data_IF_361914731552
#
_entry.id   IF_361914731552
#
_cell.length_a   1.000
_cell.length_b   1.000
_cell.length_c   1.000
_cell.angle_alpha   90.00
_cell.angle_beta   90.00
_cell.angle_gamma   90.00
#
_symmetry.space_group_name_H-M   'P 1'
#
loop_
_entity.id
_entity.type
_entity.pdbx_description
1 polymer ?
#
# COMPACT_ATOMS: atom_id res chain seq x y z
N UNK A 1 -54.15 2.36 34.21
CA UNK A 1 -52.96 1.72 34.22
C UNK A 1 -52.71 1.33 32.89
N UNK A 2 -53.35 1.13 31.14
CA UNK A 2 -52.79 1.08 30.18
C UNK A 2 -51.73 2.08 29.80
N UNK A 3 -51.88 3.39 29.80
CA UNK A 3 -51.28 4.42 29.04
C UNK A 3 -49.78 4.07 29.64
N UNK A 4 -49.55 4.57 31.40
CA UNK A 4 -47.94 4.28 31.35
C UNK A 4 -47.34 2.93 31.16
N UNK A 5 -47.84 2.01 30.83
CA UNK A 5 -47.39 0.62 30.12
C UNK A 5 -46.91 1.15 29.01
N UNK A 6 -47.76 1.95 28.02
CA UNK A 6 -47.62 2.02 26.40
C UNK A 6 -46.76 3.04 26.78
N UNK A 7 -46.62 4.06 27.45
CA UNK A 7 -44.95 5.36 27.33
C UNK A 7 -44.02 5.10 27.46
N UNK A 8 -43.92 3.06 28.42
CA UNK A 8 -42.92 2.71 29.01
C UNK A 8 -42.29 1.97 27.42
N UNK A 9 -42.79 1.51 27.35
CA UNK A 9 -42.84 0.78 25.81
C UNK A 9 -42.16 1.57 24.57
N UNK A 10 -43.24 2.71 24.17
CA UNK A 10 -42.66 3.64 23.56
C UNK A 10 -40.96 4.93 23.97
N UNK A 11 -40.72 4.70 25.36
CA UNK A 11 -39.91 5.05 25.63
C UNK A 11 -38.70 4.06 25.38
N UNK A 12 -38.82 2.75 25.60
CA UNK A 12 -37.77 1.45 25.62
C UNK A 12 -37.42 1.64 24.29
N UNK A 13 -38.70 1.51 23.00
CA UNK A 13 -38.12 1.78 21.84
C UNK A 13 -37.34 2.24 21.49
N UNK A 14 -37.55 3.69 21.68
CA UNK A 14 -37.26 5.23 21.63
C UNK A 14 -35.53 4.82 21.78
N UNK A 15 -35.26 4.85 22.81
CA UNK A 15 -34.37 4.61 23.51
C UNK A 15 -32.88 3.38 22.81
N UNK A 16 -34.06 2.25 22.07
CA UNK A 16 -32.79 1.05 21.22
C UNK A 16 -32.53 1.28 19.94
N UNK A 17 -34.19 2.61 19.59
CA UNK A 17 -33.16 2.72 18.27
C UNK A 17 -32.41 4.23 18.07
N UNK A 18 -32.40 4.85 18.78
CA UNK A 18 -31.20 5.70 19.43
C UNK A 18 -29.40 4.94 19.57
N UNK A 19 -29.77 4.17 20.44
CA UNK A 19 -28.76 3.14 20.71
C UNK A 19 -28.00 2.60 19.26
N UNK A 20 -29.18 2.20 18.77
CA UNK A 20 -29.12 1.31 17.05
C UNK A 20 -28.15 2.49 15.99
N UNK A 21 -28.70 3.70 16.23
CA UNK A 21 -28.26 4.53 15.44
C UNK A 21 -26.68 5.49 15.75
N UNK A 22 -26.61 5.38 17.11
CA UNK A 22 -24.68 5.43 17.59
C UNK A 22 -24.00 4.22 16.99
N UNK A 23 -24.33 3.22 17.34
CA UNK A 23 -23.61 2.12 16.73
C UNK A 23 -23.33 2.12 15.46
N UNK A 24 -24.16 2.59 14.66
CA UNK A 24 -24.00 2.63 13.14
C UNK A 24 -23.18 3.66 12.95
N UNK A 25 -23.59 4.67 13.64
CA UNK A 25 -22.57 6.06 13.66
C UNK A 25 -21.05 5.76 13.37
N UNK A 26 -20.76 5.28 14.86
CA UNK A 26 -19.55 4.53 15.28
C UNK A 26 -18.92 3.65 14.87
N UNK A 27 -19.39 2.82 14.57
CA UNK A 27 -19.04 1.86 13.08
C UNK A 27 -18.55 2.92 11.58
N UNK A 28 -19.28 3.31 11.26
CA UNK A 28 -18.98 4.49 10.26
C UNK A 28 -17.71 4.78 10.50
N UNK A 29 -17.66 5.70 11.48
CA UNK A 29 -16.05 6.49 11.69
C UNK A 29 -14.94 5.41 12.10
N UNK A 30 -15.62 4.51 12.27
CA UNK A 30 -14.06 3.28 12.65
C UNK A 30 -14.05 2.99 11.02
N UNK A 31 -14.79 2.32 10.41
CA UNK A 31 -14.20 2.04 9.21
C UNK A 31 -13.31 3.39 8.34
N UNK A 32 -13.89 4.40 8.56
CA UNK A 32 -13.10 5.89 7.75
C UNK A 32 -11.68 5.83 8.00
N UNK A 33 -11.80 5.73 9.88
CA UNK A 33 -10.48 5.42 10.03
C UNK A 33 -9.68 4.73 10.07
N UNK A 34 -9.89 3.43 10.07
CA UNK A 34 -9.36 2.36 9.67
C UNK A 34 -9.16 2.40 7.94
N UNK A 35 -9.85 3.04 7.37
CA UNK A 35 -9.74 2.92 5.92
C UNK A 35 -8.70 4.00 5.43
N UNK A 36 -8.03 5.15 6.11
CA UNK A 36 -6.88 6.06 6.37
C UNK A 36 -5.80 5.30 7.12
N UNK A 37 -5.95 4.84 7.61
CA UNK A 37 -4.33 3.95 7.93
C UNK A 37 -4.03 2.92 7.21
N UNK A 38 -4.78 2.66 6.17
CA UNK A 38 -4.02 1.93 5.30
C UNK A 38 -2.99 2.38 3.83
N UNK A 39 -3.30 3.74 4.03
CA UNK A 39 -2.56 4.09 2.97
C UNK A 39 -1.20 5.01 4.09
N UNK A 40 -1.48 5.02 5.18
CA UNK A 40 -0.47 5.72 6.70
C UNK A 40 0.75 4.48 6.58
N UNK A 41 0.20 3.40 6.35
CA UNK A 41 0.82 2.11 6.42
C UNK A 41 2.04 1.84 5.46
N UNK A 42 1.74 2.12 4.03
CA UNK A 42 1.78 1.73 3.09
C UNK A 42 3.12 2.99 2.66
N UNK A 43 2.84 4.30 3.60
CA UNK A 43 4.26 4.97 3.39
C UNK A 43 5.47 4.75 4.66
N UNK A 44 4.48 4.51 5.87
CA UNK A 44 5.35 3.63 6.70
C UNK A 44 6.35 2.59 6.09
N UNK A 45 6.14 1.51 5.39
CA UNK A 45 6.83 0.84 4.34
C UNK A 45 7.73 1.29 3.90
N UNK A 46 7.41 2.12 2.62
CA UNK A 46 8.10 3.05 2.15
C UNK A 46 9.70 3.50 3.34
N UNK A 47 9.41 3.96 3.87
CA UNK A 47 10.43 4.48 4.81
C UNK A 47 11.42 3.75 5.14
N UNK A 48 10.84 2.84 6.14
CA UNK A 48 11.37 1.49 6.61
C UNK A 48 12.49 0.91 5.20
N UNK A 49 11.94 0.69 3.88
CA UNK A 49 12.31 0.01 2.71
C UNK A 49 13.84 1.38 2.37
N UNK A 50 13.76 2.68 2.43
CA UNK A 50 14.57 3.98 2.18
C UNK A 50 15.56 3.86 3.30
N UNK A 51 15.33 4.02 4.57
CA UNK A 51 16.45 3.38 5.72
C UNK A 51 17.07 2.21 5.60
N UNK A 52 16.43 1.23 5.44
CA UNK A 52 17.47 -0.31 4.90
C UNK A 52 18.27 0.30 4.10
N UNK A 53 17.80 0.93 2.63
CA UNK A 53 18.66 1.24 1.52
C UNK A 53 20.25 2.07 1.99
N UNK A 54 19.87 3.06 2.19
CA UNK A 54 20.58 3.69 2.73
C UNK A 54 21.25 3.60 3.94
N UNK A 55 20.87 2.97 4.94
CA UNK A 55 21.32 2.37 6.12
C UNK A 55 22.66 1.67 5.23
N UNK A 56 22.65 0.53 4.42
CA UNK A 56 23.19 -0.10 3.43
C UNK A 56 24.09 0.64 2.70
N UNK A 57 23.61 1.51 2.11
CA UNK A 57 25.12 2.20 0.98
C UNK A 57 25.99 3.51 2.29
N UNK A 58 25.45 3.53 3.25
CA UNK A 58 25.98 3.80 4.44
C UNK A 58 27.37 3.01 4.82
N UNK A 59 26.66 2.03 5.08
CA UNK A 59 27.98 0.87 5.72
C UNK A 59 29.16 0.75 4.40
N UNK A 60 27.91 0.73 3.74
CA UNK A 60 29.33 -0.05 2.41
C UNK A 60 30.43 1.66 2.24
N UNK A 61 30.30 2.91 2.29
CA UNK A 61 30.64 3.99 1.89
C UNK A 61 31.84 4.07 3.09
N UNK A 62 31.26 4.18 4.74
CA UNK A 62 32.07 3.55 5.79
C UNK A 62 33.03 2.70 5.63
N UNK A 63 32.91 1.46 5.26
CA UNK A 63 33.83 0.33 5.30
C UNK A 63 35.02 0.46 4.28
N UNK A 64 34.60 1.43 3.18
CA UNK A 64 35.62 1.90 1.92
C UNK A 64 36.50 3.22 2.38
N UNK A 65 36.01 3.62 3.57
CA UNK A 65 36.85 5.20 3.83
C UNK A 65 37.84 4.61 5.04
N UNK A 66 37.13 3.83 6.16
CA UNK A 66 38.09 2.78 7.16
C UNK A 66 38.89 2.35 6.06
N UNK A 67 39.37 1.80 5.54
CA UNK A 67 40.26 0.93 4.31
C UNK A 67 41.19 1.47 3.69
N UNK A 68 40.91 2.88 3.72
CA UNK A 68 41.78 4.02 3.29
C UNK A 68 41.57 3.27 1.52
N UNK A 69 40.73 3.03 0.93
CA UNK A 69 40.55 3.11 -0.07
C UNK A 69 40.17 4.04 -0.98
N UNK A 70 40.76 4.14 -2.12
CA UNK A 70 40.07 5.89 -2.85
C UNK A 70 38.46 5.83 -3.18
N UNK A 71 37.88 6.46 -2.78
CA UNK A 71 36.22 6.71 -2.54
C UNK A 71 35.78 6.21 -4.45
N UNK A 72 36.51 6.49 -5.34
CA UNK A 72 36.12 6.58 -6.90
C UNK A 72 36.43 4.76 -7.16
N UNK A 73 37.01 3.73 -6.48
CA UNK A 73 36.49 2.15 -6.07
C UNK A 73 36.01 1.96 -5.43
N UNK A 74 34.91 2.33 -4.65
CA UNK A 74 33.69 2.01 -3.54
C UNK A 74 32.62 0.85 -4.74
N UNK A 75 32.31 1.38 -5.78
CA UNK A 75 31.50 0.77 -6.35
C UNK A 75 32.47 -0.25 -7.37
N UNK A 76 32.93 -1.51 -6.70
CA UNK A 76 33.39 -2.70 -7.12
C UNK A 76 31.90 -3.45 -8.11
N UNK A 77 32.66 -3.98 -8.74
CA UNK A 77 31.45 -5.11 -9.30
C UNK A 77 30.89 -6.11 -8.41
N UNK A 78 31.43 -6.49 -7.28
CA UNK A 78 30.38 -7.30 -6.19
C UNK A 78 29.68 -6.05 -5.85
N UNK A 79 30.63 -5.42 -5.22
CA UNK A 79 29.15 -3.97 -3.79
C UNK A 79 28.06 -4.14 -5.23
N UNK A 80 28.65 -3.29 -6.41
CA UNK A 80 27.36 -2.87 -7.56
C UNK A 80 26.25 -4.29 -7.38
N UNK A 81 26.44 -5.48 -7.74
CA UNK A 81 25.57 -6.69 -7.87
C UNK A 81 24.83 -6.96 -6.60
N UNK A 82 25.48 -6.76 -5.41
CA UNK A 82 24.96 -6.70 -4.16
C UNK A 82 23.90 -5.54 -4.10
N UNK A 83 24.31 -4.21 -4.65
CA UNK A 83 23.13 -3.91 -4.49
C UNK A 83 21.93 -3.73 -5.85
N UNK A 84 22.36 -4.48 -6.51
CA UNK A 84 21.17 -4.70 -7.43
C UNK A 84 20.37 -5.62 -7.13
N UNK A 85 20.93 -6.41 -6.07
CA UNK A 85 20.32 -7.76 -5.29
C UNK A 85 19.14 -6.98 -4.35
N UNK A 86 19.64 -6.08 -3.53
CA UNK A 86 19.17 -5.26 -2.70
C UNK A 86 17.93 -4.47 -3.73
N UNK A 87 18.12 -3.93 -4.54
CA UNK A 87 17.03 -3.20 -4.76
C UNK A 87 16.27 -3.93 -5.14
N UNK A 88 16.50 -5.21 -6.42
CA UNK A 88 15.36 -6.62 -6.51
C UNK A 88 14.87 -6.45 -6.01
N UNK A 89 14.93 -6.69 -4.27
CA UNK A 89 14.35 -7.23 -2.92
C UNK A 89 13.70 -6.34 -2.87
N UNK A 90 13.95 -4.63 -2.99
CA UNK A 90 13.23 -3.87 -2.65
C UNK A 90 11.65 -3.72 -3.58
N UNK A 91 11.70 -3.92 -5.17
CA UNK A 91 11.15 -4.27 -6.02
C UNK A 91 9.73 -5.04 -5.55
N UNK A 92 10.73 -5.97 -5.19
CA UNK A 92 9.44 -7.37 -4.53
C UNK A 92 8.74 -6.79 -3.43
N UNK A 93 9.48 -6.14 -2.36
CA UNK A 93 8.87 -5.83 -1.76
C UNK A 93 7.83 -5.39 -1.25
N UNK A 94 7.70 -3.73 -2.76
CA UNK A 94 6.89 -2.72 -2.98
C UNK A 94 5.16 -3.63 -3.47
N UNK A 95 5.68 -4.81 -4.43
CA UNK A 95 4.84 -5.55 -4.77
C UNK A 95 3.60 -6.37 -4.05
N UNK A 96 4.44 -6.84 -3.10
CA UNK A 96 3.83 -7.26 -1.85
C UNK A 96 2.96 -6.25 -0.75
N UNK A 97 3.65 -5.20 -0.26
CA UNK A 97 2.78 -4.04 0.35
C UNK A 97 1.61 -3.83 -0.57
N UNK A 98 2.12 -3.51 -1.92
CA UNK A 98 0.84 -2.91 -2.60
C UNK A 98 -0.03 -3.83 -2.74
N UNK A 99 -0.05 -5.25 -2.99
CA UNK A 99 -0.59 -6.37 -3.25
C UNK A 99 -1.84 -6.36 -1.56
N UNK A 100 -0.73 -5.93 -0.65
CA UNK A 100 -1.23 -6.32 0.66
C UNK A 100 -2.84 -4.93 0.86
N UNK A 101 -2.25 -3.59 0.75
CA UNK A 101 -2.92 -2.66 0.71
C UNK A 101 -4.30 -2.76 0.33
N UNK A 102 -4.24 -2.98 -1.20
CA UNK A 102 -5.50 -3.37 -1.83
C UNK A 102 -6.35 -4.73 -1.42
N UNK A 103 -5.75 -5.67 -0.65
CA UNK A 103 -6.41 -6.72 -0.41
C UNK A 103 -7.06 -5.94 1.29
N UNK A 104 -6.85 -5.15 1.93
CA UNK A 104 -7.09 -4.67 3.31
C UNK A 104 -8.03 -3.79 2.80
N UNK A 105 -8.08 -3.00 1.55
CA UNK A 105 -8.87 -1.71 1.22
C UNK A 105 -10.25 -3.13 0.82
N UNK A 106 -9.77 -4.27 -0.22
CA UNK A 106 -10.89 -4.56 -0.51
C UNK A 106 -11.85 -5.58 0.88
N UNK A 107 -11.05 -6.12 2.02
CA UNK A 107 -11.75 -6.46 3.23
C UNK A 107 -13.04 -5.52 3.68
N UNK A 108 -11.90 -3.89 3.76
CA UNK A 108 -12.88 -2.85 4.91
C UNK A 108 -14.38 -2.77 3.65
N UNK A 109 -14.40 -2.52 2.10
CA UNK A 109 -15.57 -2.52 1.07
C UNK A 109 -16.37 -3.62 1.64
N UNK A 110 -16.02 -5.19 1.94
CA UNK A 110 -17.10 -6.34 2.25
C UNK A 110 -17.48 -6.09 3.26
N UNK A 111 -16.77 -5.76 4.42
CA UNK A 111 -17.14 -5.87 5.86
C UNK A 111 -18.39 -4.60 5.76
N UNK A 112 -17.94 -3.15 5.32
CA UNK A 112 -19.05 -2.26 5.35
C UNK A 112 -20.16 -2.88 4.69
N UNK A 113 -20.45 -3.28 3.23
CA UNK A 113 -21.64 -3.68 3.10
C UNK A 113 -22.32 -4.84 3.48
N UNK A 114 -21.46 -5.42 3.88
CA UNK A 114 -22.57 -6.68 4.66
C UNK A 114 -22.69 -6.41 6.46
N UNK A 115 -22.30 -5.58 6.56
CA UNK A 115 -23.32 -4.82 8.31
C UNK A 115 -24.32 -3.91 7.58
N UNK A 116 -23.98 -3.09 6.32
CA UNK A 116 -24.95 -2.54 5.92
C UNK A 116 -26.46 -3.57 5.65
N UNK A 117 -26.01 -4.73 4.91
CA UNK A 117 -27.15 -5.76 5.08
C UNK A 117 -27.75 -6.04 5.92
N UNK A 118 -26.84 -6.59 7.35
CA UNK A 118 -27.35 -6.54 8.67
C UNK A 118 -28.29 -5.98 9.17
N UNK A 119 -27.89 -4.21 8.50
CA UNK A 119 -28.74 -3.45 9.77
C UNK A 119 -30.23 -3.28 8.26
N UNK A 120 -30.40 -3.57 7.12
CA UNK A 120 -31.39 -3.64 6.48
C UNK A 120 -32.89 -4.25 6.94
N UNK A 121 -32.70 -5.09 8.11
CA UNK A 121 -34.11 -5.47 8.96
C UNK A 121 -34.15 -4.75 10.31
N UNK A 122 -33.44 -3.83 10.55
CA UNK A 122 -33.61 -3.52 11.84
C UNK A 122 -34.11 -1.71 11.60
N UNK A 123 -33.43 -1.11 10.56
CA UNK A 123 -33.75 -0.24 10.15
C UNK A 123 -34.47 0.49 9.09
N UNK A 124 -35.56 1.60 8.94
CA UNK A 124 -36.10 1.66 7.95
C UNK A 124 -35.12 1.84 6.06
N UNK A 125 -35.26 1.67 5.23
CA UNK A 125 -34.51 2.44 4.34
C UNK A 125 -34.27 3.41 4.05
N UNK A 126 -35.04 4.66 4.69
CA UNK A 126 -35.12 6.22 4.40
C UNK A 126 -33.67 6.61 5.89
N UNK A 127 -33.72 5.55 6.81
CA UNK A 127 -32.99 5.96 7.81
C UNK A 127 -31.71 5.09 7.95
N UNK A 128 -31.40 4.30 6.53
CA UNK A 128 -30.46 3.82 6.26
C UNK A 128 -29.99 4.39 5.13
N UNK A 129 -30.54 4.87 4.02
CA UNK A 129 -29.86 5.95 3.43
C UNK A 129 -29.26 7.35 4.37
N UNK A 130 -30.19 7.84 5.21
CA UNK A 130 -29.53 9.32 6.09
C UNK A 130 -28.39 8.51 6.53
N UNK A 131 -28.32 7.41 7.66
CA UNK A 131 -27.12 7.28 8.13
C UNK A 131 -25.47 7.04 7.66
N UNK A 132 -26.17 6.24 6.41
CA UNK A 132 -25.13 6.49 5.25
C UNK A 132 -24.73 7.24 4.31
N UNK A 133 -25.69 8.16 4.37
CA UNK A 133 -25.43 9.12 3.45
C UNK A 133 -24.84 8.68 1.61
N UNK A 134 -25.97 7.40 1.61
CA UNK A 134 -25.99 7.12 0.52
C UNK A 134 -24.62 5.92 -0.34
N UNK A 135 -23.92 5.77 1.08
CA UNK A 135 -23.10 5.46 0.36
C UNK A 135 -21.57 6.09 0.29
N UNK A 136 -21.59 7.63 0.11
CA UNK A 136 -20.51 8.46 -0.23
C UNK A 136 -19.39 8.80 0.91
N UNK A 137 -19.95 8.68 1.73
CA UNK A 137 -18.65 8.54 2.87
C UNK A 137 -17.52 7.48 2.71
N UNK A 138 -17.85 6.71 2.43
CA UNK A 138 -17.21 4.93 2.29
C UNK A 138 -16.51 5.29 1.16
N UNK A 139 -17.22 5.64 -0.23
CA UNK A 139 -16.99 5.31 -1.60
C UNK A 139 -16.01 6.60 -1.82
N UNK A 140 -16.24 7.81 -1.21
CA UNK A 140 -15.32 9.26 -2.06
C UNK A 140 -14.09 8.57 -0.56
N UNK A 141 -13.95 8.04 0.30
CA UNK A 141 -12.90 7.50 1.64
C UNK A 141 -12.04 6.54 1.10
N UNK A 142 -12.39 5.54 0.45
CA UNK A 142 -12.07 4.05 -0.37
C UNK A 142 -11.39 4.54 -1.61
N UNK A 143 -12.19 6.07 -2.46
CA UNK A 143 -11.28 6.39 -3.42
C UNK A 143 -9.92 7.17 -3.28
N UNK A 144 -10.12 8.05 -2.24
CA UNK A 144 -9.59 9.22 -1.83
C UNK A 144 -7.93 8.39 -1.21
N UNK A 145 -8.08 6.84 -0.78
CA UNK A 145 -6.74 6.12 -0.17
C UNK A 145 -6.20 5.21 -1.09
N UNK A 146 -7.09 4.46 -2.39
CA UNK A 146 -6.92 4.04 -3.16
C UNK A 146 -5.89 4.74 -3.96
N UNK A 147 -6.31 5.82 -4.64
CA UNK A 147 -5.79 7.00 -5.27
C UNK A 147 -4.02 6.91 -4.30
N UNK A 148 -4.48 7.77 -3.00
CA UNK A 148 -3.37 7.51 -2.31
C UNK A 148 -2.02 6.15 -2.09
N UNK A 149 -2.63 5.08 -2.38
CA UNK A 149 -1.41 4.29 -2.45
C UNK A 149 -1.09 3.58 -3.72
N UNK A 150 -1.99 4.44 -5.05
CA UNK A 150 -1.25 4.61 -6.47
C UNK A 150 0.17 4.97 -5.82
N UNK A 151 -0.61 6.36 -5.82
CA UNK A 151 0.52 7.30 -5.75
C UNK A 151 1.73 7.18 -4.86
N UNK A 152 2.16 6.66 -3.77
CA UNK A 152 3.10 6.26 -3.19
C UNK A 152 3.68 4.72 -3.48
N UNK A 153 3.12 4.41 -4.45
CA UNK A 153 3.17 3.04 -5.34
C UNK A 153 4.25 3.16 -6.40
N UNK A 154 4.37 4.61 -7.00
CA UNK A 154 4.62 5.39 -8.09
C UNK A 154 5.73 6.02 -7.81
N UNK A 155 5.92 6.70 -6.71
CA UNK A 155 6.57 7.43 -6.61
C UNK A 155 7.61 6.10 -6.19
N UNK A 156 7.62 5.55 -5.05
CA UNK A 156 8.18 4.47 -4.74
C UNK A 156 9.26 3.51 -5.49
N UNK A 157 8.60 3.40 -6.60
CA UNK A 157 8.82 2.89 -8.34
C UNK A 157 9.47 3.60 -8.92
N UNK A 158 9.64 4.79 -9.31
CA UNK A 158 10.30 5.72 -9.96
C UNK A 158 11.46 6.16 -8.76
N UNK A 159 11.46 6.26 -7.15
CA UNK A 159 12.64 6.36 -6.77
C UNK A 159 13.50 5.06 -6.83
N UNK A 160 13.04 3.86 -6.85
CA UNK A 160 14.22 2.96 -7.22
C UNK A 160 14.67 2.66 -8.69
N UNK A 161 14.13 2.99 -9.63
CA UNK A 161 14.61 3.25 -10.65
C UNK A 161 15.66 4.58 -11.13
N UNK A 162 15.59 5.40 -10.22
CA UNK A 162 16.33 6.32 -10.26
C UNK A 162 17.57 6.26 -9.22
N UNK A 163 17.53 5.50 -8.60
CA UNK A 163 18.29 5.07 -7.44
C UNK A 163 19.33 3.46 -8.52
N UNK A 164 18.67 3.01 -9.12
CA UNK A 164 19.14 2.23 -10.37
C UNK A 164 20.03 2.43 -11.24
N UNK A 165 19.34 3.64 -11.73
CA UNK A 165 20.01 4.33 -12.56
C UNK A 165 21.68 5.12 -12.63
N UNK A 166 21.32 5.75 -11.42
CA UNK A 166 22.50 6.31 -10.88
C UNK A 166 23.65 5.27 -10.11
N UNK A 167 23.12 4.46 -9.84
CA UNK A 167 24.28 3.18 -9.08
C UNK A 167 24.96 2.19 -10.60
N UNK A 168 23.95 2.11 -11.83
CA UNK A 168 24.85 2.29 -12.98
C UNK A 168 25.53 3.34 -13.54
N UNK A 169 25.11 4.55 -13.37
CA UNK A 169 26.31 5.31 -13.78
C UNK A 169 27.62 5.57 -12.96
N UNK A 170 27.74 5.32 -11.81
CA UNK A 170 28.45 5.67 -10.95
C UNK A 170 29.87 3.80 -11.18
N UNK A 171 29.09 3.05 -11.25
CA UNK A 171 29.51 1.50 -11.29
C UNK A 171 30.72 1.57 -12.79
N UNK A 172 31.89 0.86 -12.12
CA UNK A 172 32.58 0.73 -13.38
C UNK A 172 32.71 -0.65 -14.13
N UNK A 173 31.28 -1.00 -13.86
CA UNK A 173 30.88 -2.47 -14.77
C UNK A 173 29.50 -1.98 -14.47
N UNK A 174 28.53 -1.91 -15.61
CA UNK A 174 27.23 -1.59 -15.56
C UNK A 174 26.59 -3.42 -15.77
N UNK A 175 26.34 -3.80 -14.59
CA UNK A 175 25.94 -4.96 -14.89
C UNK A 175 24.27 -5.35 -15.44
N UNK A 176 23.54 -4.15 -15.39
CA UNK A 176 22.13 -4.37 -16.05
C UNK A 176 22.20 -4.39 -17.27
N UNK A 177 23.13 -3.24 -18.23
CA UNK A 177 23.43 -3.04 -19.84
C UNK A 177 24.06 -4.62 -19.88
N UNK A 178 25.15 -5.73 -19.51
CA UNK A 178 24.95 -6.44 -19.68
C UNK A 178 24.10 -7.86 -19.91
N UNK A 179 23.44 -7.65 -18.97
CA UNK A 179 22.22 -8.21 -18.81
C UNK A 179 20.91 -8.15 -19.59
N UNK A 180 21.03 -7.10 -19.83
CA UNK A 180 19.65 -6.38 -20.92
C UNK A 180 20.54 -6.72 -22.40
N UNK A 181 21.67 -6.77 -22.92
CA UNK A 181 22.22 -7.01 -24.19
C UNK A 181 22.59 -8.62 -24.01
N UNK A 182 23.23 -9.28 -23.12
CA UNK A 182 22.82 -10.60 -23.30
C UNK A 182 21.16 -11.00 -23.70
N UNK A 183 20.20 -10.91 -22.69
CA UNK A 183 18.82 -10.75 -23.36
C UNK A 183 18.58 -10.61 -24.25
N UNK A 184 18.93 -9.32 -24.89
CA UNK A 184 18.09 -9.22 -26.44
C UNK A 184 19.07 -9.93 -27.43
N UNK A 185 20.17 -10.39 -27.41
CA UNK A 185 20.67 -11.28 -28.21
C UNK A 185 20.50 -13.03 -28.74
N UNK A 186 19.85 -13.41 -27.17
CA UNK A 186 19.28 -14.20 -26.88
C UNK A 186 17.66 -14.25 -27.34
N UNK A 187 17.29 -13.35 -27.28
CA UNK A 187 15.44 -13.73 -28.25
C UNK A 187 15.43 -13.17 -29.58
N UNK A 188 17.11 -12.41 -29.72
CA UNK A 188 17.50 -12.20 -31.26
C UNK A 188 17.62 -13.82 -32.40
N UNK A 189 18.29 -14.48 -31.08
CA UNK A 189 18.90 -15.90 -31.96
C UNK A 189 17.40 -16.37 -31.81
N UNK A 190 16.53 -16.68 -31.26
CA UNK A 190 14.96 -17.92 -30.89
C UNK A 190 13.90 -17.27 -32.04
N UNK A 191 14.46 -16.00 -32.22
CA UNK A 191 13.42 -15.12 -33.44
C UNK A 191 13.84 -15.15 -34.85
N UNK A 192 15.42 -15.81 -35.32
CA UNK A 192 15.96 -15.95 -35.93
C UNK A 192 15.67 -17.84 -35.93
N UNK A 193 15.80 -18.37 -35.37
CA UNK A 193 15.67 -19.87 -34.98
C UNK A 193 14.19 -20.73 -35.52
N UNK A 194 13.08 -19.31 -35.10
CA UNK A 194 11.59 -20.10 -35.25
C UNK A 194 11.11 -19.58 -37.09
N UNK A 195 12.56 -18.56 -37.66
CA UNK A 195 12.02 -18.41 -39.15
C UNK A 195 12.46 -19.38 -40.06
N UNK A 196 12.98 -20.41 -39.57
CA UNK A 196 13.35 -21.52 -40.52
C UNK A 196 12.48 -23.14 -40.34
#
# INVERSE_FOLDING_TARGET
MPLYKNLIYLKDNVSQYIDLKNKLAQFICDVVSKTGDYATMLLGDLKKNLIAIFGFLFTVILANIVSDQPLQNIFTREITVILEVVIAGSVIYLIICHIESQYKLCKIKRTYYLLKDNYKGLLSDVDLQESFNGDKIITDTVRSVERGIWIYTIIWFVFLIVLLLILEHISSSPVITIWINNAVSFFHEIAKSGAH
#
